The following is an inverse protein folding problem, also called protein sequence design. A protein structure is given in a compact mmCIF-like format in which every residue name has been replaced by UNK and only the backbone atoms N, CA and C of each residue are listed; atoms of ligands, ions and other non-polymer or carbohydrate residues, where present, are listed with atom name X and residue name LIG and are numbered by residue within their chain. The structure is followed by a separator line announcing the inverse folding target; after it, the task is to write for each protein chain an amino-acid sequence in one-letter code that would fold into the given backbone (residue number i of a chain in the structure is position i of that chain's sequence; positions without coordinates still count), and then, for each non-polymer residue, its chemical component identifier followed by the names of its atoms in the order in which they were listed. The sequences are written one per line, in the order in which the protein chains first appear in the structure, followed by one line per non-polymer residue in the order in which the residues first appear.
data_IF_737691328690
#
_entry.id   IF_737691328690
#
_cell.length_a   1.000
_cell.length_b   1.000
_cell.length_c   1.000
_cell.angle_alpha   90.00
_cell.angle_beta   90.00
_cell.angle_gamma   90.00
#
_symmetry.space_group_name_H-M   'P 1'
#
loop_
_entity.id
_entity.type
_entity.pdbx_description
1 polymer ?
#
# COMPACT_ATOMS: atom_id res chain seq x y z
N UNK A 1 -6.56 20.25 19.73
CA UNK A 1 -7.26 18.95 19.42
C UNK A 1 -7.17 18.17 18.76
N UNK A 2 -8.77 19.06 17.83
CA UNK A 2 -9.06 18.07 16.72
C UNK A 2 -8.29 17.04 15.45
N UNK A 3 -6.75 17.61 15.32
CA UNK A 3 -5.73 16.87 14.70
C UNK A 3 -5.26 15.54 15.12
N UNK A 4 -5.13 15.79 16.18
CA UNK A 4 -4.78 14.22 16.65
C UNK A 4 -6.24 13.18 16.37
N UNK A 5 -6.88 13.51 16.57
CA UNK A 5 -8.62 12.65 16.72
C UNK A 5 -8.79 12.47 14.99
N UNK A 6 -8.39 13.31 14.70
CA UNK A 6 -8.51 13.03 13.05
C UNK A 6 -7.56 11.83 12.70
N UNK A 7 -6.16 12.32 12.51
CA UNK A 7 -4.85 11.09 12.97
C UNK A 7 -4.98 9.73 13.68
N UNK A 8 -6.04 9.69 14.00
CA UNK A 8 -6.38 8.60 15.17
C UNK A 8 -7.40 7.02 13.99
N UNK A 9 -8.27 8.05 13.54
CA UNK A 9 -9.49 7.60 12.91
C UNK A 9 -8.23 6.27 12.11
N UNK A 10 -9.04 5.14 11.90
CA UNK A 10 -8.69 4.29 11.15
C UNK A 10 -8.21 4.42 9.89
N UNK A 11 -9.16 4.95 8.74
CA UNK A 11 -8.73 5.89 7.81
C UNK A 11 -7.75 6.53 7.49
N UNK A 12 -7.14 7.10 8.20
CA UNK A 12 -5.90 8.05 8.28
C UNK A 12 -4.94 7.67 8.83
N UNK A 13 -5.12 6.28 9.24
CA UNK A 13 -3.58 5.35 9.50
C UNK A 13 -3.54 4.70 8.40
N UNK A 14 -4.16 4.47 7.37
CA UNK A 14 -4.03 3.51 6.43
C UNK A 14 -3.90 4.70 4.92
N UNK A 15 -4.59 5.77 4.93
CA UNK A 15 -4.61 6.54 3.86
C UNK A 15 -3.74 7.61 4.06
N UNK A 16 -3.32 8.49 3.23
CA UNK A 16 -2.89 9.54 2.79
C UNK A 16 -3.89 10.42 2.47
N UNK A 17 -2.96 11.95 2.49
CA UNK A 17 -4.90 12.83 2.27
C UNK A 17 -4.78 12.79 0.68
N UNK A 18 -4.33 12.11 -0.32
CA UNK A 18 -4.69 11.85 -1.83
C UNK A 18 -5.30 10.96 -1.46
N UNK A 19 -5.72 9.50 -0.62
CA UNK A 19 -5.95 8.59 -1.01
C UNK A 19 -5.01 7.16 -0.69
N UNK A 20 -3.92 7.29 -1.37
CA UNK A 20 -2.97 5.94 -1.40
C UNK A 20 -2.60 5.67 0.14
N UNK A 21 -2.59 4.11 -0.08
CA UNK A 21 -1.92 3.53 0.93
C UNK A 21 -0.66 4.28 1.34
N UNK A 22 -0.40 4.83 2.80
CA UNK A 22 0.74 5.09 3.31
C UNK A 22 1.80 3.70 2.99
N UNK A 23 3.10 4.50 2.98
CA UNK A 23 3.87 3.25 2.95
C UNK A 23 4.21 2.40 1.41
N UNK A 24 3.72 2.70 0.60
CA UNK A 24 3.60 1.67 -0.99
C UNK A 24 4.22 2.28 -1.31
N UNK A 25 5.34 1.34 -2.39
CA UNK A 25 6.47 1.76 -3.81
C UNK A 25 6.60 0.16 -4.29
N UNK A 26 7.09 0.83 -5.45
CA UNK A 26 7.24 -0.09 -6.28
C UNK A 26 8.64 0.18 -7.12
N UNK A 27 9.52 -1.00 -6.93
CA UNK A 27 10.40 -0.58 -7.73
C UNK A 27 11.10 -2.06 -7.94
N UNK A 28 12.50 -1.63 -9.18
CA UNK A 28 12.77 -3.18 -9.47
C UNK A 28 13.81 -3.21 -8.79
N UNK A 29 14.26 -4.94 -8.31
CA UNK A 29 15.03 -5.49 -7.63
C UNK A 29 15.13 -6.49 -8.58
N UNK A 30 16.97 -6.95 -9.14
CA UNK A 30 17.46 -7.85 -9.57
C UNK A 30 16.37 -8.40 -10.93
N UNK A 31 15.97 -7.75 -11.93
CA UNK A 31 15.52 -7.93 -13.20
C UNK A 31 13.74 -8.38 -13.21
N UNK A 32 13.09 -8.14 -11.24
CA UNK A 32 11.94 -7.97 -11.07
C UNK A 32 10.89 -6.88 -10.82
N UNK A 33 10.19 -6.43 -10.68
CA UNK A 33 9.40 -5.82 -9.92
C UNK A 33 9.05 -6.37 -8.54
N UNK A 34 9.09 -5.29 -7.76
CA UNK A 34 8.77 -5.68 -5.91
C UNK A 34 7.91 -4.31 -5.67
N UNK A 35 7.18 -4.75 -5.29
CA UNK A 35 6.19 -4.39 -4.46
C UNK A 35 6.51 -4.29 -2.77
N UNK A 36 6.51 -2.85 -2.15
CA UNK A 36 6.93 -2.87 -0.53
C UNK A 36 6.03 -1.86 -0.25
N UNK A 37 5.67 -2.30 1.12
CA UNK A 37 4.98 -1.76 2.31
C UNK A 37 5.70 -1.10 3.48
N UNK A 38 6.26 0.03 3.69
CA UNK A 38 6.94 0.42 4.84
C UNK A 38 6.23 1.21 5.68
N UNK A 39 5.83 1.02 7.39
CA UNK A 39 5.41 1.97 7.88
C UNK A 39 5.75 1.67 9.17
N UNK A 40 5.70 2.66 10.08
CA UNK A 40 6.03 2.63 11.25
C UNK A 40 4.64 1.97 12.29
N UNK A 41 4.92 1.04 13.20
CA UNK A 41 4.36 0.34 14.09
C UNK A 41 5.38 0.10 15.81
N UNK A 42 4.07 0.44 16.68
CA UNK A 42 4.74 0.85 17.94
C UNK A 42 6.40 1.57 17.66
N UNK A 43 6.49 2.41 17.15
CA UNK A 43 7.59 2.76 17.20
C UNK A 43 8.85 2.12 16.54
N UNK A 44 8.86 1.00 15.85
CA UNK A 44 9.16 0.53 14.89
C UNK A 44 9.03 0.19 13.53
N UNK A 45 10.20 0.84 12.67
CA UNK A 45 9.87 0.44 11.56
C UNK A 45 9.76 -0.99 10.75
N UNK A 46 8.16 -1.44 10.50
CA UNK A 46 7.97 -2.59 9.60
C UNK A 46 7.98 -2.75 8.31
N UNK A 47 8.56 -3.45 7.54
CA UNK A 47 8.99 -3.56 6.28
C UNK A 47 7.97 -4.54 5.75
N UNK A 48 7.60 -4.78 4.64
CA UNK A 48 7.22 -6.35 4.19
C UNK A 48 6.89 -6.04 2.39
N UNK A 49 7.19 -7.20 1.47
CA UNK A 49 7.81 -7.10 0.39
C UNK A 49 7.02 -8.02 -0.35
N UNK A 50 6.58 -8.03 -1.84
CA UNK A 50 5.77 -9.12 -2.73
C UNK A 50 7.11 -8.86 -3.96
N UNK A 51 7.57 -9.87 -4.37
CA UNK A 51 7.86 -9.78 -5.93
C UNK A 51 6.50 -10.20 -6.62
N UNK A 52 6.77 -9.05 -7.81
CA UNK A 52 5.69 -9.21 -8.46
C UNK A 52 5.78 -10.74 -10.49
N UNK A 53 6.50 -11.65 -9.48
CA UNK A 53 6.81 -12.00 -10.99
C UNK A 53 5.62 -13.23 -11.62
N UNK A 54 4.30 -13.98 -10.87
CA UNK A 54 3.74 -14.46 -11.19
C UNK A 54 2.53 -13.95 -10.42
N UNK A 55 2.29 -13.04 -10.11
CA UNK A 55 0.75 -12.60 -9.44
C UNK A 55 0.23 -11.30 -9.73
N UNK A 56 -0.76 -10.87 -9.97
CA UNK A 56 -1.23 -9.42 -10.25
C UNK A 56 -1.11 -8.39 -9.41
N UNK A 57 -0.44 -7.72 -9.98
CA UNK A 57 -0.33 -6.11 -9.08
C UNK A 57 -1.23 -5.92 -8.15
N UNK A 58 -2.45 -6.17 -8.25
CA UNK A 58 -3.65 -6.24 -7.07
C UNK A 58 -3.62 -6.93 -6.24
N UNK A 59 -3.40 -8.06 -6.44
CA UNK A 59 -2.77 -9.23 -5.80
C UNK A 59 -1.74 -8.98 -4.49
N UNK A 60 -1.18 -8.67 -5.75
CA UNK A 60 0.17 -7.66 -4.69
C UNK A 60 -0.19 -6.55 -3.47
N UNK A 61 -1.02 -5.81 -4.20
CA UNK A 61 -1.80 -4.40 -3.45
C UNK A 61 -2.46 -5.08 -1.80
N UNK A 62 -3.51 -6.30 -2.47
CA UNK A 62 -4.35 -6.45 -1.43
C UNK A 62 -4.09 -6.86 -0.06
N UNK A 63 -2.89 -7.88 -0.34
CA UNK A 63 -2.28 -8.95 0.40
C UNK A 63 -0.95 -7.61 1.84
N UNK A 64 -1.09 -6.48 0.68
CA UNK A 64 -0.10 -5.85 1.68
C UNK A 64 -0.80 -4.71 2.70
N UNK A 65 -1.90 -3.61 1.93
CA UNK A 65 -3.22 -3.93 2.73
C UNK A 65 -3.36 -4.62 3.86
N UNK A 66 -4.26 -5.92 3.87
CA UNK A 66 -4.64 -6.39 5.03
C UNK A 66 -3.36 -6.67 6.01
N UNK A 67 -2.04 -7.18 5.73
CA UNK A 67 -0.92 -6.98 6.43
C UNK A 67 -0.72 -5.93 7.00
N UNK A 68 -1.07 -4.73 6.55
CA UNK A 68 -1.09 -3.34 7.49
C UNK A 68 -2.05 -3.34 8.21
N UNK A 69 -3.46 -3.52 7.53
CA UNK A 69 -4.35 -3.20 8.42
C UNK A 69 -4.01 -4.23 9.89
N UNK A 70 -3.59 -5.44 9.52
CA UNK A 70 -3.60 -6.50 10.95
C UNK A 70 -2.37 -5.57 11.53
N UNK A 71 -1.47 -5.56 11.04
CA UNK A 71 -0.42 -4.75 11.93
C UNK A 71 -0.75 -3.29 12.71
N UNK A 72 -1.30 -2.56 12.28
CA UNK A 72 -1.62 -1.34 12.96
C UNK A 72 -3.05 -1.42 14.02
N UNK A 73 -3.71 -3.03 13.92
CA UNK A 73 -5.15 -3.06 15.18
C UNK A 73 -6.19 -2.51 14.39
N UNK A 74 -6.13 -2.19 12.61
CA UNK A 74 -7.19 -1.79 11.93
C UNK A 74 -8.44 -2.37 11.42
N UNK A 75 -9.87 -2.55 11.59
CA UNK A 75 -10.75 -3.16 11.33
C UNK A 75 -10.78 -3.27 9.98
N UNK A 76 -11.06 -3.94 9.14
CA UNK A 76 -11.42 -4.25 8.06
C UNK A 76 -12.60 -4.00 7.60
N UNK A 77 -12.78 -2.79 7.79
CA UNK A 77 -14.58 -2.15 7.92
C UNK A 77 -15.05 -2.15 5.96
N UNK A 78 -16.20 -2.20 5.42
CA UNK A 78 -16.80 -2.32 4.04
C UNK A 78 -16.27 -0.77 3.81
N UNK A 79 -16.05 0.17 4.41
CA UNK A 79 -15.69 1.80 3.91
C UNK A 79 -13.74 1.46 3.73
N UNK A 80 -13.58 1.08 4.59
CA UNK A 80 -11.82 0.76 4.29
C UNK A 80 -11.70 0.47 3.05
N UNK A 81 -12.43 -1.20 2.69
CA UNK A 81 -12.06 -1.82 1.35
C UNK A 81 -12.65 -1.27 0.38
N UNK A 82 -13.61 -0.76 0.16
CA UNK A 82 -14.03 0.64 -0.80
C UNK A 82 -12.86 1.55 -1.07
N UNK A 83 -11.70 1.57 -0.80
CA UNK A 83 -10.71 2.89 -0.68
C UNK A 83 -9.99 2.08 -1.36
N UNK A 84 -9.92 0.30 -1.26
CA UNK A 84 -8.57 -0.32 -2.24
C UNK A 84 -8.57 -0.51 -3.68
N UNK A 85 -9.49 -0.27 -4.34
CA UNK A 85 -9.56 -0.17 -5.52
C UNK A 85 -9.22 1.58 -6.19
N UNK A 86 -10.05 2.37 -5.28
CA UNK A 86 -9.47 3.70 -5.81
C UNK A 86 -7.72 3.93 -6.02
N UNK A 87 -7.81 3.68 -4.42
CA UNK A 87 -6.08 3.77 -4.08
C UNK A 87 -4.84 2.83 -4.78
N UNK A 88 -5.26 1.75 -5.41
CA UNK A 88 -4.62 0.81 -6.12
C UNK A 88 -4.67 1.63 -7.65
N UNK A 89 -5.51 2.17 -7.97
CA UNK A 89 -5.66 3.03 -9.56
C UNK A 89 -4.41 4.19 -9.29
N UNK A 90 -4.49 4.94 -8.57
CA UNK A 90 -3.53 5.67 -8.04
C UNK A 90 -2.45 5.35 -7.74
N UNK A 91 -1.89 4.28 -6.80
CA UNK A 91 -0.67 3.81 -7.07
C UNK A 91 -0.06 3.15 -8.37
N UNK A 92 -1.37 2.78 -9.22
CA UNK A 92 -0.91 2.18 -10.85
C UNK A 92 -0.11 3.70 -11.58
N UNK A 93 -0.95 4.63 -11.66
CA UNK A 93 -1.12 5.62 -11.78
C UNK A 93 0.02 6.48 -12.07
N UNK A 94 0.50 6.71 -10.43
CA UNK A 94 1.75 6.78 -10.14
C UNK A 94 3.16 6.10 -10.51
N UNK A 95 3.13 4.86 -10.66
CA UNK A 95 4.10 4.22 -10.97
C UNK A 95 4.08 3.68 -12.50
N UNK A 96 3.51 4.26 -13.14
CA UNK A 96 2.61 3.86 -14.74
C UNK A 96 4.20 3.96 -15.48
N UNK A 97 4.77 4.44 -15.78
CA UNK A 97 6.07 4.60 -15.88
C UNK A 97 7.01 3.26 -16.17
N UNK A 98 7.29 3.03 -14.26
CA UNK A 98 7.85 1.78 -14.06
C UNK A 98 7.27 0.20 -14.69
N UNK A 99 6.00 0.44 -15.02
CA UNK A 99 5.17 -0.70 -14.78
C UNK A 99 5.31 -1.00 -16.34
N UNK A 100 5.43 -0.16 -17.26
CA UNK A 100 5.39 -0.26 -18.95
C UNK A 100 7.29 -0.30 -19.24
N UNK A 101 7.78 -0.29 -18.70
CA UNK A 101 9.41 -0.08 -18.79
C UNK A 101 9.82 -2.00 -17.91
N UNK A 102 8.67 -2.35 -17.87
CA UNK A 102 8.98 -3.90 -17.34
C UNK A 102 8.35 -4.94 -18.05
N UNK A 103 7.10 -4.59 -18.52
CA UNK A 103 7.12 -5.02 -19.77
C UNK A 103 7.72 -5.27 -21.37
N UNK A 104 9.31 -5.03 -21.43
CA UNK A 104 9.62 -5.52 -22.15
C UNK A 104 11.14 -6.00 -21.66
N UNK A 105 10.57 -7.00 -21.00
CA UNK A 105 12.18 -7.74 -20.51
C UNK A 105 11.39 -9.49 -20.07
#
# INVERSE_FOLDING_TARGET
MARRERLALDYNRMFNENGLVRGLSIYPHKGKLVLSAQFMVNRKLSKKSRTLHNRSLFDGFNELCHWLMKSKNIDPSLDIKRQFKPSFLLLKQKYQSLLDDVKYF
#
